data_IF_495066393476
#
_entry.id   IF_495066393476
#
_cell.length_a   1.000
_cell.length_b   1.000
_cell.length_c   1.000
_cell.angle_alpha   90.00
_cell.angle_beta   90.00
_cell.angle_gamma   90.00
#
_symmetry.space_group_name_H-M   'P 1'
#
loop_
_entity.id
_entity.type
_entity.pdbx_description
1 polymer ?
#
# COMPACT_ATOMS: atom_id res chain seq x y z
N UNK A 1 -50.09 -19.35 -71.44
CA UNK A 1 -49.10 -17.86 -71.97
C UNK A 1 -49.16 -17.41 -70.26
N UNK A 2 -48.30 -17.65 -69.57
CA UNK A 2 -47.89 -17.04 -68.57
C UNK A 2 -47.79 -16.08 -67.83
N UNK A 3 -48.59 -15.66 -67.11
CA UNK A 3 -48.43 -14.43 -66.34
C UNK A 3 -48.24 -14.26 -65.05
N UNK A 4 -46.68 -13.64 -64.78
CA UNK A 4 -45.99 -13.42 -63.45
C UNK A 4 -46.79 -12.50 -62.44
N UNK A 5 -46.72 -12.76 -60.98
CA UNK A 5 -47.06 -11.78 -60.11
C UNK A 5 -46.66 -12.55 -58.59
N UNK A 6 -45.40 -12.35 -57.87
CA UNK A 6 -45.42 -11.58 -56.29
C UNK A 6 -46.21 -12.72 -55.42
N UNK A 7 -45.33 -12.82 -54.46
CA UNK A 7 -44.87 -12.27 -52.94
C UNK A 7 -44.33 -13.33 -52.32
N UNK A 8 -43.35 -12.68 -52.03
CA UNK A 8 -41.87 -12.04 -50.39
C UNK A 8 -42.19 -13.32 -49.54
N UNK A 9 -41.36 -13.40 -49.42
CA UNK A 9 -40.03 -14.33 -48.00
C UNK A 9 -40.64 -14.93 -46.68
N UNK A 10 -40.18 -16.07 -45.69
CA UNK A 10 -38.83 -15.33 -44.83
C UNK A 10 -37.88 -16.63 -44.56
N UNK A 11 -37.00 -15.97 -43.79
CA UNK A 11 -35.62 -16.30 -43.61
C UNK A 11 -35.62 -17.40 -42.83
N UNK A 12 -34.92 -18.58 -42.29
CA UNK A 12 -34.35 -19.03 -41.66
C UNK A 12 -32.85 -19.34 -41.55
N UNK A 13 -32.07 -18.82 -40.48
CA UNK A 13 -31.00 -18.71 -40.07
C UNK A 13 -30.41 -19.91 -39.60
N UNK A 14 -29.04 -20.72 -40.18
CA UNK A 14 -28.23 -21.57 -39.06
C UNK A 14 -26.68 -21.40 -39.19
N UNK A 15 -25.69 -20.66 -38.33
CA UNK A 15 -24.34 -20.41 -38.12
C UNK A 15 -23.91 -22.14 -37.73
N UNK A 16 -22.73 -22.14 -38.08
CA UNK A 16 -21.59 -23.45 -37.90
C UNK A 16 -20.56 -22.50 -37.94
N UNK A 17 -19.93 -22.87 -36.81
CA UNK A 17 -18.94 -22.69 -36.26
C UNK A 17 -17.36 -22.52 -37.21
N UNK A 18 -16.57 -21.44 -37.46
CA UNK A 18 -15.57 -22.03 -38.02
C UNK A 18 -14.22 -21.65 -37.01
N UNK A 19 -13.54 -23.04 -36.43
CA UNK A 19 -12.33 -22.20 -35.20
C UNK A 19 -11.10 -22.42 -36.69
N UNK A 20 -10.61 -21.75 -36.86
CA UNK A 20 -9.33 -22.80 -38.03
C UNK A 20 -8.02 -21.72 -37.02
N UNK A 21 -7.18 -22.76 -36.14
CA UNK A 21 -5.52 -22.96 -36.58
C UNK A 21 -4.94 -21.48 -36.27
N UNK A 22 -4.00 -21.62 -35.00
CA UNK A 22 -2.73 -20.95 -34.89
C UNK A 22 -1.67 -21.17 -35.65
N UNK A 23 -1.08 -20.20 -36.61
CA UNK A 23 0.29 -20.09 -37.24
C UNK A 23 1.41 -19.38 -35.70
N UNK A 24 2.32 -20.20 -35.69
CA UNK A 24 3.13 -20.03 -34.90
C UNK A 24 3.91 -19.13 -36.23
N UNK A 25 3.40 -17.36 -36.20
CA UNK A 25 4.81 -16.51 -36.26
C UNK A 25 5.43 -16.30 -35.14
N UNK A 26 6.90 -16.08 -34.89
CA UNK A 26 7.47 -15.75 -33.79
C UNK A 26 7.44 -13.91 -34.18
N UNK A 27 6.97 -13.99 -33.17
CA UNK A 27 7.19 -12.09 -32.79
C UNK A 27 9.02 -12.07 -32.32
N UNK A 28 9.38 -11.37 -32.67
CA UNK A 28 10.57 -11.32 -32.46
C UNK A 28 10.42 -10.12 -31.87
N UNK A 29 10.19 -9.41 -30.51
CA UNK A 29 9.61 -8.30 -29.75
C UNK A 29 11.20 -8.04 -29.47
N UNK A 30 12.12 -7.31 -29.84
CA UNK A 30 13.08 -6.42 -30.00
C UNK A 30 11.91 -5.29 -29.79
N UNK A 31 11.45 -4.76 -28.40
CA UNK A 31 11.35 -3.18 -28.72
C UNK A 31 11.82 -3.34 -27.33
N UNK A 32 12.62 -2.37 -26.45
CA UNK A 32 13.36 -1.57 -25.91
C UNK A 32 12.84 -0.56 -25.93
N UNK A 33 11.56 -0.29 -25.60
CA UNK A 33 11.18 1.27 -24.85
C UNK A 33 11.80 1.53 -23.89
N UNK A 34 12.58 2.26 -23.71
CA UNK A 34 12.47 2.95 -22.24
C UNK A 34 11.49 3.62 -22.17
N UNK A 35 10.46 2.88 -20.86
CA UNK A 35 9.52 3.66 -21.00
C UNK A 35 9.46 4.33 -19.81
N UNK A 36 9.19 6.08 -20.03
CA UNK A 36 8.71 7.14 -19.31
C UNK A 36 7.43 6.66 -18.63
N UNK A 37 7.37 7.48 -17.46
CA UNK A 37 6.49 7.20 -16.59
C UNK A 37 5.02 8.09 -16.90
N UNK A 38 3.49 6.94 -17.15
CA UNK A 38 2.76 7.53 -17.92
C UNK A 38 2.08 8.56 -17.03
N UNK A 39 2.50 9.15 -15.94
CA UNK A 39 2.09 9.95 -15.61
C UNK A 39 2.74 10.77 -14.36
N UNK A 40 3.19 11.76 -13.92
CA UNK A 40 3.79 12.19 -12.66
C UNK A 40 2.97 13.00 -11.63
N UNK A 41 3.46 12.60 -10.72
CA UNK A 41 2.20 13.39 -9.51
C UNK A 41 3.42 14.20 -8.54
N UNK A 42 3.26 15.59 -8.95
CA UNK A 42 4.10 16.77 -8.27
C UNK A 42 3.54 17.86 -7.46
N UNK A 43 3.84 18.03 -6.39
CA UNK A 43 3.67 18.62 -4.85
C UNK A 43 4.51 18.54 -3.74
N UNK A 44 4.76 17.47 -3.50
CA UNK A 44 5.95 17.55 -2.84
C UNK A 44 7.27 18.64 -2.89
N UNK A 45 7.70 19.25 -1.29
CA UNK A 45 8.43 20.21 -1.40
C UNK A 45 9.99 18.90 -0.69
N UNK A 46 10.15 18.41 -1.15
CA UNK A 46 11.21 17.24 -0.40
C UNK A 46 10.72 15.89 -1.03
N UNK A 47 11.78 15.19 -1.18
CA UNK A 47 12.30 13.82 -1.68
C UNK A 47 11.00 13.05 -1.24
N UNK A 48 10.12 12.03 -1.86
CA UNK A 48 9.11 11.14 -1.58
C UNK A 48 9.57 9.77 -1.49
N UNK A 49 9.95 9.42 0.24
CA UNK A 49 10.80 8.13 0.63
C UNK A 49 9.85 7.16 0.55
N UNK A 50 8.56 7.17 0.31
CA UNK A 50 7.65 5.79 0.50
C UNK A 50 6.03 6.06 -0.50
N UNK A 51 5.19 5.69 -1.26
CA UNK A 51 4.01 5.42 -1.27
C UNK A 51 3.26 3.95 -1.28
N UNK A 52 2.05 4.02 -0.97
CA UNK A 52 0.90 3.10 -0.65
C UNK A 52 0.04 2.86 -1.29
N UNK A 53 -0.84 2.28 -2.53
CA UNK A 53 -2.17 2.09 -3.50
C UNK A 53 -3.23 2.18 -2.06
N UNK A 54 -4.40 2.83 -2.43
CA UNK A 54 -5.74 2.65 -1.73
C UNK A 54 -6.28 1.06 -2.39
N UNK A 55 -6.35 0.40 -1.34
CA UNK A 55 -7.33 -0.96 -1.66
C UNK A 55 -8.26 -0.56 -3.13
N UNK A 56 -8.90 0.72 -3.08
CA UNK A 56 -9.80 1.00 -4.57
C UNK A 56 -8.86 1.19 -5.70
N UNK A 57 -7.57 0.80 -5.54
CA UNK A 57 -6.41 1.44 -6.71
C UNK A 57 -6.93 2.94 -7.56
N UNK A 58 -7.81 3.47 -7.42
CA UNK A 58 -7.83 5.11 -7.41
C UNK A 58 -7.43 6.32 -6.97
N UNK A 59 -6.94 5.63 -6.18
CA UNK A 59 -5.97 7.22 -4.53
C UNK A 59 -4.73 5.83 -4.55
N UNK A 60 -3.76 7.03 -4.05
CA UNK A 60 -2.71 6.22 -3.12
C UNK A 60 -2.12 7.28 -2.54
N UNK A 61 -1.28 6.90 -1.11
CA UNK A 61 -0.95 7.94 -0.52
C UNK A 61 0.58 8.14 -0.40
N UNK A 62 1.73 8.94 -0.37
CA UNK A 62 3.04 9.49 0.22
C UNK A 62 3.34 9.82 0.72
N UNK A 63 4.40 9.64 1.31
CA UNK A 63 5.09 10.14 2.52
C UNK A 63 6.86 10.93 2.10
N UNK A 64 7.06 12.33 2.95
CA UNK A 64 8.06 12.82 2.13
C UNK A 64 9.06 13.39 3.13
N UNK A 65 10.07 14.27 2.79
CA UNK A 65 11.53 14.63 3.57
C UNK A 65 10.61 16.16 4.50
N UNK A 66 9.54 16.33 3.07
CA UNK A 66 8.81 17.55 3.35
C UNK A 66 8.14 17.63 4.78
N UNK A 67 7.77 16.57 5.24
CA UNK A 67 7.19 16.24 6.96
C UNK A 67 5.75 15.95 6.92
N UNK A 68 5.60 15.97 4.85
CA UNK A 68 3.64 15.68 4.77
C UNK A 68 3.66 14.16 4.54
N UNK A 69 2.32 13.96 4.29
CA UNK A 69 1.55 12.68 3.89
C UNK A 69 0.70 13.46 2.46
N UNK A 70 0.56 12.99 1.50
CA UNK A 70 -0.08 13.25 0.04
C UNK A 70 -1.11 12.43 0.26
N UNK A 71 -2.32 12.45 -0.15
CA UNK A 71 -3.30 11.33 -1.03
C UNK A 71 -3.09 11.78 -2.64
N UNK A 72 -3.42 11.22 -3.26
CA UNK A 72 -3.49 11.68 -4.98
C UNK A 72 -4.23 10.55 -5.11
N UNK A 73 -5.03 11.43 -5.95
CA UNK A 73 -6.05 10.47 -6.86
C UNK A 73 -6.02 10.82 -8.42
N UNK A 74 -5.41 9.42 -9.07
CA UNK A 74 -5.50 9.20 -10.25
C UNK A 74 -6.01 10.03 -11.26
N UNK A 75 -6.84 10.63 -11.24
CA UNK A 75 -7.25 12.00 -12.15
C UNK A 75 -7.27 13.22 -12.09
N UNK A 76 -7.08 13.22 -10.59
CA UNK A 76 -7.50 14.24 -9.88
C UNK A 76 -5.75 15.29 -9.52
N UNK A 77 -5.13 14.43 -9.34
CA UNK A 77 -3.35 14.73 -8.38
C UNK A 77 -4.00 14.53 -7.14
N UNK A 78 -3.02 15.66 -6.28
CA UNK A 78 -2.97 16.01 -5.03
C UNK A 78 -4.39 16.16 -4.70
N UNK A 79 -5.54 15.31 -3.91
CA UNK A 79 -6.46 16.01 -3.35
C UNK A 79 -5.98 16.23 -1.75
N UNK A 80 -5.42 15.81 -1.09
CA UNK A 80 -5.16 16.41 0.39
C UNK A 80 -3.95 16.15 0.86
N UNK A 81 -3.58 17.10 1.73
CA UNK A 81 -2.12 17.34 2.44
C UNK A 81 -2.22 17.14 3.79
N UNK A 82 -1.83 16.06 4.28
CA UNK A 82 -1.78 15.63 5.95
C UNK A 82 -0.78 16.25 6.38
N UNK A 83 -0.65 17.09 7.15
CA UNK A 83 0.37 18.20 8.08
C UNK A 83 -0.05 17.64 9.33
N UNK A 84 1.22 17.52 9.88
CA UNK A 84 1.39 16.97 11.40
C UNK A 84 2.36 16.21 11.79
N UNK A 85 3.00 15.66 10.97
CA UNK A 85 4.69 14.91 11.12
C UNK A 85 5.49 16.26 11.34
N UNK A 86 6.69 16.33 12.65
CA UNK A 86 7.48 17.42 13.07
C UNK A 86 9.08 16.72 12.21
N UNK A 87 9.07 16.22 11.26
CA UNK A 87 10.25 15.59 10.48
C UNK A 87 9.78 14.61 9.41
N UNK A 88 11.02 14.40 8.76
CA UNK A 88 10.89 13.23 7.51
C UNK A 88 9.86 12.29 7.93
N UNK A 89 9.03 11.85 6.58
CA UNK A 89 7.83 10.72 7.14
C UNK A 89 8.79 9.73 6.41
N UNK A 90 8.86 8.09 6.91
CA UNK A 90 9.64 7.09 6.58
C UNK A 90 8.98 6.30 5.35
N UNK A 91 7.36 5.71 6.25
CA UNK A 91 7.38 5.09 5.58
C UNK A 91 5.42 5.13 5.82
N UNK A 92 4.46 4.85 5.18
CA UNK A 92 3.32 5.04 5.23
C UNK A 92 2.47 3.93 4.35
N UNK A 93 1.01 3.35 5.44
CA UNK A 93 0.69 2.44 4.81
C UNK A 93 -1.13 2.86 4.86
N UNK A 94 -1.63 1.84 4.34
CA UNK A 94 -3.50 2.42 4.03
C UNK A 94 -3.95 0.89 4.89
N UNK A 95 -5.09 1.26 5.48
CA UNK A 95 -5.94 -0.14 6.36
C UNK A 95 -6.33 -0.80 5.16
N UNK A 96 -6.51 -2.19 5.56
CA UNK A 96 -7.51 -3.10 4.19
C UNK A 96 -8.60 -2.97 3.58
N UNK A 97 -9.67 -1.97 4.91
CA UNK A 97 -10.50 -1.22 4.37
C UNK A 97 -10.49 -0.14 3.35
N UNK A 98 -9.71 0.67 3.12
CA UNK A 98 -9.39 2.12 2.78
C UNK A 98 -9.27 2.78 3.28
N UNK A 99 -10.16 2.55 5.08
CA UNK A 99 -10.77 4.21 5.71
C UNK A 99 -9.64 5.16 6.81
N UNK A 100 -8.43 4.27 7.25
CA UNK A 100 -7.35 4.66 7.83
C UNK A 100 -5.72 4.96 6.57
N UNK A 101 -5.18 5.88 7.56
CA UNK A 101 -3.70 5.72 6.95
C UNK A 101 -2.72 5.53 7.60
N UNK A 102 -1.60 5.16 7.99
CA UNK A 102 -0.75 4.91 9.01
C UNK A 102 0.85 5.51 8.54
N UNK A 103 1.51 6.10 9.16
CA UNK A 103 2.88 7.01 8.98
C UNK A 103 3.64 6.67 9.92
N UNK A 104 4.91 6.38 9.73
CA UNK A 104 6.19 6.42 10.84
C UNK A 104 6.70 7.37 10.20
N UNK A 105 7.45 8.29 10.95
CA UNK A 105 8.73 9.79 10.91
C UNK A 105 9.77 9.38 11.56
N UNK A 106 10.65 10.43 11.85
CA UNK A 106 11.97 10.55 12.08
C UNK A 106 11.87 11.45 13.46
N UNK A 107 10.07 12.34 13.18
CA UNK A 107 9.64 12.72 14.69
C UNK A 107 9.46 11.82 15.54
N UNK A 108 10.07 10.63 15.53
CA UNK A 108 9.85 9.42 16.36
C UNK A 108 8.08 8.48 17.16
N UNK A 109 7.25 9.17 15.70
CA UNK A 109 5.96 9.22 16.59
C UNK A 109 5.45 8.32 15.35
N UNK A 110 4.58 7.12 15.33
CA UNK A 110 3.36 6.53 14.33
C UNK A 110 2.20 7.25 14.74
N UNK A 111 1.58 7.73 13.68
CA UNK A 111 0.10 8.44 13.10
C UNK A 111 -0.73 7.68 12.31
N UNK A 112 -2.09 7.64 12.57
CA UNK A 112 -3.64 7.11 11.95
C UNK A 112 -3.86 8.12 11.68
N UNK A 113 -4.42 8.36 10.83
CA UNK A 113 -4.90 9.83 10.03
C UNK A 113 -6.41 8.99 9.21
N UNK A 114 -7.31 9.86 9.28
CA UNK A 114 -9.06 9.37 8.24
C UNK A 114 -8.41 9.79 7.30
N UNK A 115 -8.48 8.38 5.97
CA UNK A 115 -8.23 8.37 4.67
C UNK A 115 -8.72 9.42 4.02
N UNK A 116 -10.02 9.56 3.73
CA UNK A 116 -10.68 10.45 3.27
C UNK A 116 -10.64 11.86 3.44
N UNK A 117 -10.47 12.84 4.56
CA UNK A 117 -10.32 13.77 5.05
C UNK A 117 -8.87 13.79 5.70
N UNK A 118 -8.18 13.66 5.44
CA UNK A 118 -7.17 13.91 5.95
C UNK A 118 -6.78 14.18 7.37
N UNK A 119 -7.32 14.10 8.42
CA UNK A 119 -7.53 14.06 9.55
C UNK A 119 -7.08 13.21 10.47
N UNK A 120 -6.04 13.97 11.33
CA UNK A 120 -5.45 12.78 12.26
C UNK A 120 -6.03 12.92 13.33
N UNK A 121 -6.28 11.18 13.74
CA UNK A 121 -6.97 10.49 14.53
C UNK A 121 -6.22 10.56 15.86
N UNK A 122 -5.10 9.76 15.68
CA UNK A 122 -4.56 9.36 16.93
C UNK A 122 -2.77 9.74 16.63
N UNK A 123 -1.90 9.79 17.61
CA UNK A 123 -0.58 9.96 17.82
C UNK A 123 0.27 8.65 18.35
N UNK A 124 1.02 7.97 18.22
CA UNK A 124 0.87 6.96 19.38
C UNK A 124 3.26 6.92 19.17
N UNK A 125 2.75 7.72 20.69
CA UNK A 125 4.59 8.13 21.53
C UNK A 125 4.88 6.85 21.95
N UNK A 126 6.51 6.83 21.76
CA UNK A 126 6.72 6.09 22.89
C UNK A 126 7.92 4.89 22.33
N UNK A 127 8.30 5.35 21.35
CA UNK A 127 9.99 4.68 20.46
C UNK A 127 10.59 6.19 20.71
N UNK A 128 11.98 5.84 21.19
CA UNK A 128 13.14 6.55 21.27
C UNK A 128 13.93 7.45 20.25
N UNK A 129 13.96 6.70 18.94
CA UNK A 129 14.68 7.00 17.81
C UNK A 129 13.53 7.16 16.79
N UNK A 130 13.81 7.22 15.31
CA UNK A 130 13.28 7.33 13.98
C UNK A 130 12.20 6.63 13.94
N UNK A 131 11.19 6.11 13.56
CA UNK A 131 10.39 5.09 13.16
C UNK A 131 10.70 4.90 11.46
N UNK A 132 11.04 3.84 11.30
CA UNK A 132 11.54 3.49 9.70
C UNK A 132 10.61 2.88 8.92
N UNK A 133 9.63 2.57 9.42
CA UNK A 133 8.66 1.33 8.90
C UNK A 133 7.40 1.19 9.63
N UNK A 134 6.10 1.12 8.92
CA UNK A 134 4.49 0.99 9.54
C UNK A 134 4.24 -0.02 8.65
N UNK A 135 2.81 -0.80 9.18
CA UNK A 135 2.37 -1.66 8.32
C UNK A 135 0.94 -1.88 9.32
N UNK A 136 -0.41 -1.77 8.85
CA UNK A 136 -1.21 -2.29 9.38
C UNK A 136 -1.50 -4.23 9.52
N UNK A 137 -2.08 -4.54 10.45
CA UNK A 137 -2.36 -5.95 10.53
C UNK A 137 -3.39 -5.72 9.45
N UNK A 138 -3.96 -7.23 8.69
CA UNK A 138 -4.74 -7.70 7.86
C UNK A 138 -6.53 -7.40 8.00
N UNK A 139 -6.48 -7.48 9.70
CA UNK A 139 -7.71 -6.97 10.39
C UNK A 139 -7.96 -5.61 10.17
N UNK A 140 -7.01 -4.33 10.35
CA UNK A 140 -6.64 -2.86 10.71
C UNK A 140 -7.16 -2.57 12.26
N UNK A 141 -6.55 -3.66 13.00
CA UNK A 141 -6.95 -3.42 14.06
C UNK A 141 -5.66 -3.52 14.90
N UNK A 142 -4.29 -3.80 14.48
CA UNK A 142 -3.21 -3.35 15.13
C UNK A 142 -2.18 -2.91 13.69
N UNK A 143 -1.33 -1.98 14.35
CA UNK A 143 0.06 -1.54 13.29
C UNK A 143 1.06 -1.89 13.97
N UNK A 144 2.04 -2.43 13.20
CA UNK A 144 3.63 -2.90 13.66
C UNK A 144 4.31 -1.84 13.03
N UNK A 145 5.79 -1.76 14.11
CA UNK A 145 6.32 -0.58 13.77
C UNK A 145 7.43 -0.73 14.16
N UNK A 146 8.81 -0.47 13.16
CA UNK A 146 9.91 -0.76 13.11
C UNK A 146 10.66 0.80 13.02
N UNK A 147 12.03 0.83 14.46
CA UNK A 147 12.39 1.68 14.46
C UNK A 147 13.96 2.06 14.66
N UNK A 148 15.00 2.53 14.66
CA UNK A 148 15.60 3.31 14.91
C UNK A 148 16.30 2.64 16.37
N UNK A 149 15.93 2.85 17.59
CA UNK A 149 15.33 2.28 19.03
C UNK A 149 16.11 1.29 19.05
N UNK A 150 16.40 0.51 17.90
CA UNK A 150 15.94 -1.34 18.14
C UNK A 150 14.97 -2.51 18.75
N UNK A 151 13.78 -1.42 18.19
CA UNK A 151 12.34 -1.88 18.74
C UNK A 151 11.68 -2.47 17.55
N UNK A 152 10.89 -3.23 17.61
CA UNK A 152 9.34 -3.71 17.12
C UNK A 152 8.68 -3.33 18.05
N UNK A 153 7.45 -2.60 17.75
CA UNK A 153 6.11 -2.31 17.93
C UNK A 153 4.86 -2.63 17.43
N UNK A 154 4.08 -3.13 18.54
CA UNK A 154 2.59 -3.72 18.02
C UNK A 154 1.47 -2.68 18.39
N UNK A 155 1.00 -1.93 18.12
CA UNK A 155 0.08 -0.74 18.43
C UNK A 155 -0.99 -1.22 18.34
N UNK A 156 -2.04 -1.54 19.69
CA UNK A 156 -3.77 -1.26 18.76
C UNK A 156 -4.14 0.04 18.52
N UNK A 157 -4.50 -0.09 17.76
CA UNK A 157 -5.28 0.93 16.63
C UNK A 157 -6.45 1.72 17.46
N UNK A 158 -7.07 1.02 17.99
CA UNK A 158 -8.51 1.52 18.95
C UNK A 158 -7.90 2.26 20.09
N UNK A 159 -7.08 1.85 20.66
CA UNK A 159 -6.16 2.97 21.95
C UNK A 159 -5.07 3.42 22.04
N UNK A 160 -4.81 3.17 20.54
CA UNK A 160 -3.13 4.26 20.62
C UNK A 160 -2.04 3.22 21.78
N UNK A 161 -2.52 1.90 22.16
CA UNK A 161 -1.43 1.43 23.32
C UNK A 161 -0.37 0.29 22.88
N UNK A 162 0.65 0.17 23.40
CA UNK A 162 1.04 -1.04 22.81
C UNK A 162 0.10 -2.71 23.06
N UNK A 163 0.35 -3.41 22.34
CA UNK A 163 -0.43 -4.26 22.32
C UNK A 163 0.16 -5.98 23.64
N UNK A 164 1.58 -5.44 23.39
CA UNK A 164 2.79 -6.05 24.39
C UNK A 164 4.16 -5.43 24.38
N UNK A 165 4.66 -5.84 25.66
CA UNK A 165 6.04 -5.10 25.73
C UNK A 165 6.64 -4.67 24.48
N UNK A 166 7.38 -3.88 23.92
CA UNK A 166 8.01 -3.38 23.19
C UNK A 166 9.28 -5.02 22.89
N UNK A 167 9.52 -5.55 21.05
CA UNK A 167 10.42 -6.51 21.13
C UNK A 167 11.63 -5.88 20.32
N UNK A 168 12.46 -6.75 21.34
CA UNK A 168 13.99 -6.25 21.53
C UNK A 168 14.71 -6.47 20.28
N UNK A 169 15.43 -6.16 19.33
CA UNK A 169 15.73 -6.50 18.12
C UNK A 169 17.48 -6.71 18.19
N UNK A 170 18.42 -7.37 17.62
CA UNK A 170 20.06 -7.02 17.13
C UNK A 170 20.21 -5.91 16.42
N UNK A 171 19.94 -4.61 16.46
CA UNK A 171 20.10 -3.65 15.66
C UNK A 171 19.06 -2.90 15.65
N UNK A 172 19.45 -1.82 14.61
CA UNK A 172 17.81 -0.91 13.91
C UNK A 172 17.15 -1.52 12.99
N UNK A 173 16.05 -0.93 12.94
CA UNK A 173 14.90 -2.03 12.36
C UNK A 173 14.39 -1.23 11.62
N UNK A 174 14.65 -0.95 10.34
CA UNK A 174 14.42 -0.67 8.89
C UNK A 174 13.30 -1.41 8.34
N UNK A 175 13.16 -2.27 8.61
CA UNK A 175 11.64 -2.79 8.20
C UNK A 175 11.05 -3.77 9.25
N UNK A 176 9.55 -3.62 9.50
CA UNK A 176 8.51 -4.60 10.15
C UNK A 176 7.72 -4.93 9.35
N UNK A 177 7.05 -6.30 9.13
CA UNK A 177 5.80 -6.50 8.47
C UNK A 177 5.07 -7.96 8.85
N UNK A 178 4.06 -7.66 8.84
CA UNK A 178 3.20 -9.09 9.10
C UNK A 178 3.12 -9.85 8.10
N UNK A 179 3.68 -11.64 8.43
CA UNK A 179 2.99 -12.48 7.47
C UNK A 179 1.54 -11.79 6.85
N UNK A 180 1.28 -12.71 5.95
CA UNK A 180 -0.21 -12.52 5.36
C UNK A 180 -1.34 -13.36 6.04
N UNK A 181 -0.80 -14.50 6.80
CA UNK A 181 -1.86 -15.03 7.72
C UNK A 181 -2.06 -13.78 9.38
N UNK A 182 -0.45 -12.95 9.41
CA UNK A 182 -0.97 -12.36 10.29
C UNK A 182 -0.17 -13.14 11.67
N UNK A 183 0.15 -13.89 11.75
CA UNK A 183 0.54 -14.72 12.96
C UNK A 183 2.11 -14.34 13.30
N UNK A 184 2.98 -13.55 12.27
CA UNK A 184 3.85 -13.47 12.35
C UNK A 184 4.35 -12.31 12.16
N UNK A 185 6.01 -11.44 12.37
CA UNK A 185 5.83 -10.41 12.24
C UNK A 185 7.70 -10.85 11.76
N UNK A 186 8.07 -10.27 10.62
CA UNK A 186 9.76 -10.11 10.15
C UNK A 186 9.93 -8.89 10.54
N UNK A 187 11.12 -8.57 10.87
CA UNK A 187 12.01 -7.55 11.29
C UNK A 187 13.07 -7.08 10.33
N UNK A 188 13.74 -6.65 9.87
CA UNK A 188 15.00 -6.26 8.95
C UNK A 188 15.84 -4.96 9.25
N UNK A 189 17.01 -5.25 9.22
CA UNK A 189 17.89 -4.37 9.80
C UNK A 189 19.31 -4.91 8.83
N UNK A 190 20.54 -4.93 10.55
CA UNK A 190 21.62 -6.23 10.18
C UNK A 190 21.17 -7.24 9.39
N UNK A 191 19.85 -7.63 9.96
CA UNK A 191 19.85 -9.55 9.99
C UNK A 191 18.33 -9.70 9.68
N UNK A 192 17.37 -10.76 9.81
CA UNK A 192 16.28 -10.74 9.51
C UNK A 192 16.28 -11.40 10.83
N UNK A 193 15.20 -11.54 11.50
CA UNK A 193 14.36 -11.62 12.73
C UNK A 193 12.92 -11.97 12.87
N UNK A 194 12.24 -13.51 13.02
CA UNK A 194 10.61 -13.71 12.93
C UNK A 194 10.44 -13.54 14.29
N UNK A 195 9.22 -13.30 14.67
CA UNK A 195 8.48 -13.03 15.85
C UNK A 195 7.08 -13.43 15.24
N UNK A 196 6.38 -14.15 16.71
CA UNK A 196 4.98 -14.70 17.42
C UNK A 196 4.61 -13.09 16.94
N UNK A 197 3.19 -12.97 16.24
CA UNK A 197 2.51 -11.49 16.28
C UNK A 197 1.49 -11.19 17.19
N UNK A 198 1.18 -12.43 17.79
CA UNK A 198 0.34 -12.03 19.62
C UNK A 198 0.83 -11.74 20.73
N UNK A 199 2.06 -11.92 20.87
CA UNK A 199 3.35 -12.45 22.18
C UNK A 199 4.68 -11.78 22.01
N UNK A 200 4.91 -11.44 20.10
CA UNK A 200 6.36 -10.56 20.44
C UNK A 200 7.35 -11.71 20.87
N UNK A 201 6.95 -13.09 20.93
CA UNK A 201 8.15 -14.02 21.30
C UNK A 201 9.11 -14.20 19.51
N UNK A 202 10.40 -14.58 19.89
CA UNK A 202 10.87 -14.84 18.92
C UNK A 202 10.72 -16.53 18.66
N UNK A 203 10.58 -16.83 17.16
CA UNK A 203 10.36 -18.33 16.92
C UNK A 203 11.62 -18.75 15.98
N UNK A 204 12.73 -17.87 15.02
CA UNK A 204 13.52 -18.79 14.55
C UNK A 204 14.47 -17.39 14.22
#
# INVERSE_FOLDING_TARGET
>A
MLALSHSVSPEITSITSVVASVSSQSVSSKNTSHTAPLQVFEGHEGDVNCACFYPDENKLVSGSWDHTLRIWDRNKGAIEVLRGHTDWVRDVDVSWDGRMVVSGSDDKTVRIWKGELGEMMRVFEGHKDYVKSVQFSADSRTVVSGSDDWTVRVWTVETGKLAFKPIKCFGFVDCARYSPSGDRIASGGFGIQVWDAKSGRGIL
#
